data_IF_629675392814
#
_entry.id   IF_629675392814
#
_cell.length_a   1.000
_cell.length_b   1.000
_cell.length_c   1.000
_cell.angle_alpha   90.00
_cell.angle_beta   90.00
_cell.angle_gamma   90.00
#
_symmetry.space_group_name_H-M   'P 1'
#
loop_
_entity.id
_entity.type
_entity.pdbx_description
1 polymer ?
#
# COMPACT_ATOMS: atom_id res chain seq x y z
N UNK A 1 -37.41 27.32 12.16
CA UNK A 1 -37.09 26.09 12.80
C UNK A 1 -35.47 25.54 11.93
N UNK A 2 -34.57 25.38 12.42
CA UNK A 2 -33.19 25.24 11.76
C UNK A 2 -33.06 23.81 12.08
N UNK A 3 -32.68 22.89 10.49
CA UNK A 3 -32.46 21.56 10.75
C UNK A 3 -31.16 21.53 9.67
N UNK A 4 -30.13 22.40 10.34
CA UNK A 4 -28.44 22.09 10.09
C UNK A 4 -27.68 21.05 10.92
N UNK A 5 -27.66 19.85 10.67
CA UNK A 5 -26.76 19.62 11.78
C UNK A 5 -26.57 17.72 11.80
N UNK A 6 -25.71 17.89 10.63
CA UNK A 6 -25.20 16.10 10.65
C UNK A 6 -24.11 16.19 10.21
N UNK A 7 -23.16 17.26 9.98
CA UNK A 7 -22.24 17.68 8.87
C UNK A 7 -20.67 17.45 10.00
N UNK A 8 -21.02 17.05 11.28
CA UNK A 8 -19.86 17.34 12.33
C UNK A 8 -19.55 16.14 13.21
N UNK A 9 -18.65 14.98 13.05
CA UNK A 9 -18.15 13.98 13.42
C UNK A 9 -16.70 13.04 13.22
N UNK A 10 -16.61 13.80 11.89
CA UNK A 10 -14.77 13.05 11.58
C UNK A 10 -13.97 14.11 12.14
N UNK A 11 -13.93 15.05 12.76
CA UNK A 11 -12.55 15.99 13.33
C UNK A 11 -12.28 14.94 14.68
N UNK A 12 -11.21 14.08 14.75
CA UNK A 12 -10.61 14.30 16.21
C UNK A 12 -10.02 13.12 16.07
N UNK A 13 -9.57 11.82 15.24
CA UNK A 13 -8.41 10.92 15.11
C UNK A 13 -6.78 11.68 14.59
N UNK A 14 -6.13 11.76 15.66
CA UNK A 14 -4.74 12.09 15.03
C UNK A 14 -4.25 11.56 14.31
N UNK A 15 -3.81 12.01 13.49
CA UNK A 15 -2.89 11.04 12.00
C UNK A 15 -2.29 10.62 12.85
N UNK A 16 -2.15 9.02 12.16
CA UNK A 16 -0.82 8.05 12.87
C UNK A 16 0.35 8.91 12.90
N UNK A 17 1.26 8.70 13.57
CA UNK A 17 2.41 9.14 13.61
C UNK A 17 3.42 8.81 12.16
N UNK A 18 4.38 9.61 11.63
CA UNK A 18 4.76 9.25 10.77
C UNK A 18 5.94 8.27 11.28
N UNK A 19 6.53 7.07 10.42
CA UNK A 19 6.98 5.82 10.40
C UNK A 19 8.08 6.02 9.43
N UNK A 20 9.56 5.43 10.05
CA UNK A 20 10.38 5.21 9.06
C UNK A 20 10.44 4.66 7.71
N UNK A 21 8.78 3.57 7.61
CA UNK A 21 8.95 3.06 6.82
C UNK A 21 8.66 3.85 5.65
N UNK A 22 7.51 4.02 6.23
CA UNK A 22 6.18 5.15 5.56
C UNK A 22 7.50 6.35 4.99
N UNK A 23 8.44 7.04 5.32
CA UNK A 23 9.34 8.13 5.44
C UNK A 23 10.40 7.65 4.04
N UNK A 24 10.70 6.38 4.43
CA UNK A 24 11.45 5.87 3.59
C UNK A 24 11.19 5.56 1.62
N UNK A 25 9.60 4.96 1.87
CA UNK A 25 8.81 5.24 0.56
C UNK A 25 8.50 6.25 -0.05
N UNK A 26 8.42 6.94 0.75
CA UNK A 26 8.09 8.67 0.18
C UNK A 26 9.38 8.93 -0.53
N UNK A 27 10.82 9.54 0.07
CA UNK A 27 11.75 9.51 -0.30
C UNK A 27 11.90 8.45 -1.27
N UNK A 28 11.55 7.80 -2.00
CA UNK A 28 11.95 6.94 -2.82
C UNK A 28 11.09 7.24 -4.22
N UNK A 29 9.61 7.33 -3.50
CA UNK A 29 8.84 8.07 -4.71
C UNK A 29 9.23 9.05 -4.74
N UNK A 30 9.77 10.51 -4.52
CA UNK A 30 10.14 11.97 -4.92
C UNK A 30 10.93 11.71 -5.57
N UNK A 31 12.32 10.73 -5.18
CA UNK A 31 12.98 10.24 -6.33
C UNK A 31 13.29 9.91 -7.81
N UNK A 32 11.79 9.50 -8.11
CA UNK A 32 11.57 8.85 -9.21
C UNK A 32 11.52 7.16 -9.19
N UNK A 33 11.63 6.81 -8.12
CA UNK A 33 11.37 5.23 -8.32
C UNK A 33 9.95 4.88 -8.03
N UNK A 34 10.00 3.80 -8.69
CA UNK A 34 8.53 3.09 -8.27
C UNK A 34 9.07 1.70 -7.76
N UNK A 35 7.48 1.97 -6.84
CA UNK A 35 7.82 0.62 -5.80
C UNK A 35 6.27 0.11 -5.63
N UNK A 36 6.74 -1.39 -5.91
CA UNK A 36 5.49 -2.53 -5.77
C UNK A 36 5.89 -3.74 -4.78
N UNK A 37 4.73 -3.58 -3.65
CA UNK A 37 5.08 -4.06 -2.44
C UNK A 37 3.82 -5.07 -2.52
N UNK A 38 4.44 -6.43 -2.87
CA UNK A 38 3.43 -7.88 -3.05
C UNK A 38 3.25 -8.61 -1.62
N UNK A 39 1.82 -9.04 -1.59
CA UNK A 39 1.83 -9.74 -0.35
C UNK A 39 0.71 -10.99 -1.05
N UNK A 40 1.22 -12.16 -0.03
CA UNK A 40 0.02 -13.19 -0.17
C UNK A 40 -1.13 -12.16 0.81
N UNK A 41 -2.78 -12.93 0.59
CA UNK A 41 -3.59 -12.80 1.55
C UNK A 41 -3.88 -12.99 2.81
N UNK A 42 -3.16 -13.91 3.16
CA UNK A 42 -3.00 -14.61 4.24
C UNK A 42 -1.64 -13.99 5.08
N UNK A 43 -0.82 -13.30 4.24
CA UNK A 43 0.28 -12.63 5.06
C UNK A 43 -0.47 -11.69 6.28
N UNK A 44 0.01 -12.03 7.46
CA UNK A 44 -0.16 -10.92 8.78
C UNK A 44 0.56 -9.47 8.76
N UNK A 45 1.75 -9.70 8.06
CA UNK A 45 2.74 -9.09 8.00
C UNK A 45 2.06 -7.67 7.08
N UNK A 46 1.58 -7.98 6.01
CA UNK A 46 0.71 -6.59 5.44
C UNK A 46 -0.09 -5.75 6.22
N UNK A 47 -1.05 -5.89 7.25
CA UNK A 47 -1.41 -5.30 8.07
C UNK A 47 -0.43 -4.02 8.56
N UNK A 48 0.37 -5.10 9.28
CA UNK A 48 1.25 -3.43 10.18
C UNK A 48 1.91 -3.42 9.26
N UNK A 49 2.11 -3.28 7.79
CA UNK A 49 2.92 -2.39 6.99
C UNK A 49 1.65 -1.52 6.33
N UNK A 50 0.43 -1.90 6.45
CA UNK A 50 -0.81 -0.60 6.42
C UNK A 50 -0.85 0.03 7.10
N UNK A 51 -0.60 -0.02 8.19
CA UNK A 51 -0.60 0.96 10.07
C UNK A 51 0.79 1.72 9.89
N UNK A 52 1.81 1.29 9.57
CA UNK A 52 3.26 2.20 8.86
C UNK A 52 2.67 3.18 7.91
N UNK A 53 2.27 2.50 7.10
CA UNK A 53 1.99 3.49 5.81
C UNK A 53 0.66 4.59 6.21
N UNK A 54 -0.15 4.15 6.88
CA UNK A 54 -1.73 5.23 6.77
C UNK A 54 -1.61 6.14 6.99
N UNK A 55 -0.14 6.99 7.66
CA UNK A 55 -0.32 8.61 7.52
C UNK A 55 -0.34 8.94 6.40
N UNK A 56 1.05 8.59 5.49
CA UNK A 56 1.54 8.76 4.05
C UNK A 56 1.10 8.12 2.68
N UNK A 57 -0.34 7.04 3.19
CA UNK A 57 -0.67 6.41 2.07
C UNK A 57 -1.48 7.35 0.96
N UNK A 58 -1.89 8.13 1.23
CA UNK A 58 -2.49 9.15 0.50
C UNK A 58 -1.89 9.69 -0.60
N UNK A 59 -0.40 10.20 0.18
CA UNK A 59 0.68 10.79 -1.06
C UNK A 59 1.42 9.70 -1.91
N UNK A 60 1.41 8.48 -1.06
CA UNK A 60 2.21 7.20 -1.88
C UNK A 60 1.29 6.74 -2.87
N UNK A 61 0.05 7.05 -2.88
CA UNK A 61 -0.96 6.64 -3.94
C UNK A 61 -1.39 7.79 -4.91
N UNK A 62 -0.74 9.20 -4.73
CA UNK A 62 -1.18 10.42 -5.49
C UNK A 62 0.25 10.65 -6.49
N UNK A 63 1.36 9.69 -6.08
CA UNK A 63 2.65 9.41 -6.62
C UNK A 63 2.69 8.93 -7.93
N UNK A 64 1.83 7.55 -8.16
CA UNK A 64 1.71 6.99 -9.09
C UNK A 64 2.47 5.90 -9.37
N UNK A 65 3.85 6.01 -7.95
CA UNK A 65 4.83 5.12 -8.34
C UNK A 65 5.09 4.26 -7.02
N UNK A 66 3.84 4.31 -6.32
CA UNK A 66 3.35 2.86 -5.31
C UNK A 66 2.45 2.86 -5.40
N UNK A 67 2.54 0.79 -5.23
CA UNK A 67 1.60 -0.05 -5.57
C UNK A 67 1.84 -0.67 -4.76
N UNK A 68 0.43 -1.23 -3.93
CA UNK A 68 0.44 -2.63 -3.03
C UNK A 68 -0.20 -3.70 -3.78
N UNK A 69 -0.22 -4.64 -3.83
CA UNK A 69 -0.60 -5.80 -4.34
C UNK A 69 -0.79 -7.08 -3.81
N UNK A 70 -2.09 -7.71 -3.40
CA UNK A 70 -2.39 -9.15 -2.51
C UNK A 70 -2.74 -10.18 -4.17
N UNK A 71 -2.05 -11.06 -3.75
CA UNK A 71 -2.78 -12.02 -4.18
C UNK A 71 -3.16 -13.62 -3.76
N UNK A 72 -4.05 -13.94 -4.03
CA UNK A 72 -4.20 -15.06 -3.38
C UNK A 72 -3.82 -16.26 -3.53
N UNK A 73 -4.09 -17.10 -2.54
CA UNK A 73 -2.84 -18.24 -2.58
C UNK A 73 -1.23 -18.54 -3.07
N UNK A 74 -0.82 -17.65 -2.47
CA UNK A 74 0.86 -17.79 -1.68
C UNK A 74 1.19 -18.18 -0.46
N UNK A 75 1.99 -18.56 -0.21
CA UNK A 75 2.41 -18.93 1.37
C UNK A 75 3.80 -17.68 0.93
N UNK A 76 4.16 -17.25 2.32
CA UNK A 76 5.03 -15.90 2.56
C UNK A 76 6.61 -15.89 1.55
N UNK A 77 6.78 -16.50 1.04
CA UNK A 77 7.77 -16.42 0.36
C UNK A 77 6.90 -16.97 -1.37
N UNK A 78 6.17 -17.12 -1.58
CA UNK A 78 5.75 -17.54 -2.84
C UNK A 78 6.16 -18.92 -3.69
N UNK A 79 6.26 -19.97 -2.41
CA UNK A 79 6.77 -21.12 -3.10
C UNK A 79 6.05 -22.14 -4.13
N UNK A 80 4.82 -22.04 -3.84
CA UNK A 80 4.27 -22.94 -5.47
C UNK A 80 3.93 -22.46 -6.30
N UNK A 81 4.68 -22.94 -7.64
CA UNK A 81 4.22 -22.85 -9.34
C UNK A 81 3.42 -21.58 -9.52
N UNK A 82 2.42 -22.13 -9.03
CA UNK A 82 1.09 -20.90 -9.49
C UNK A 82 1.10 -19.68 -8.92
N UNK A 83 1.78 -19.90 -7.60
CA UNK A 83 2.13 -18.23 -7.16
C UNK A 83 2.80 -17.31 -7.90
N UNK A 84 3.95 -18.42 -8.26
CA UNK A 84 5.64 -17.52 -8.91
C UNK A 84 4.89 -17.26 -10.12
N UNK A 85 4.09 -18.28 -11.03
CA UNK A 85 3.51 -17.70 -12.30
C UNK A 85 2.66 -16.06 -12.06
N UNK A 86 1.63 -15.99 -10.94
CA UNK A 86 1.07 -14.87 -10.70
C UNK A 86 1.73 -13.73 -10.40
N UNK A 87 2.68 -14.14 -9.72
CA UNK A 87 3.68 -12.81 -9.54
C UNK A 87 4.66 -12.08 -10.44
N UNK A 88 5.03 -13.07 -11.71
CA UNK A 88 5.57 -12.99 -13.21
C UNK A 88 5.00 -12.23 -13.71
N UNK A 89 3.66 -12.62 -14.12
CA UNK A 89 2.89 -11.98 -14.53
C UNK A 89 2.72 -10.43 -14.50
N UNK A 90 2.27 -10.17 -12.83
CA UNK A 90 2.19 -9.13 -12.04
C UNK A 90 3.17 -7.95 -12.59
N UNK A 91 4.41 -8.60 -12.08
CA UNK A 91 5.68 -8.25 -12.37
C UNK A 91 5.90 -7.64 -13.60
N UNK A 92 5.69 -8.41 -14.80
CA UNK A 92 5.52 -8.46 -16.00
C UNK A 92 4.97 -7.06 -16.41
N UNK A 93 3.47 -7.24 -16.08
CA UNK A 93 2.26 -5.75 -16.44
C UNK A 93 3.36 -4.27 -15.44
N UNK A 94 3.19 -4.37 -14.70
CA UNK A 94 4.46 -3.21 -13.71
C UNK A 94 5.36 -2.73 -14.45
N UNK A 95 6.24 -3.95 -15.18
CA UNK A 95 7.43 -3.58 -15.75
C UNK A 95 6.76 -2.45 -17.27
N UNK A 96 5.93 -3.16 -17.70
CA UNK A 96 5.99 -2.97 -19.02
C UNK A 96 4.83 -1.54 -18.91
N UNK A 97 4.40 -0.74 -17.98
CA UNK A 97 3.00 0.36 -17.74
C UNK A 97 4.04 1.28 -16.88
N UNK A 98 5.64 1.61 -17.61
CA UNK A 98 6.35 1.89 -17.20
C UNK A 98 6.94 2.85 -18.05
#
# INVERSE_FOLDING_TARGET
ARARGLAARARGRPAPPATRLAERFVALAERGCRVLLVFDAAEPMRRRVDEQLARDRARLDASGRFRVEVLAHGDHIFLPLASQDAVGALLERWLEDA
#
